data_IF_099343418147
#
_entry.id   IF_099343418147
#
_cell.length_a   1.000
_cell.length_b   1.000
_cell.length_c   1.000
_cell.angle_alpha   90.00
_cell.angle_beta   90.00
_cell.angle_gamma   90.00
#
_symmetry.space_group_name_H-M   'P 1'
#
loop_
_entity.id
_entity.type
_entity.pdbx_description
1 polymer ?
#
# COMPACT_ATOMS: atom_id res chain seq x y z
N UNK A 1 -4.30 -10.42 27.80
CA UNK A 1 -4.28 -11.77 26.51
C UNK A 1 -4.38 -11.45 25.15
N UNK A 2 -3.39 -10.93 24.70
CA UNK A 2 -3.78 -10.55 23.42
C UNK A 2 -4.09 -12.10 22.23
N UNK A 3 -5.31 -12.25 22.10
CA UNK A 3 -5.80 -13.23 21.05
C UNK A 3 -5.02 -12.77 19.69
N UNK A 4 -4.05 -13.98 19.29
CA UNK A 4 -3.44 -13.80 17.45
C UNK A 4 -4.78 -14.36 16.78
N UNK A 5 -5.19 -13.55 15.93
CA UNK A 5 -6.32 -13.94 15.45
C UNK A 5 -5.52 -14.73 14.04
N UNK A 6 -6.61 -15.69 13.23
CA UNK A 6 -5.52 -16.27 11.92
C UNK A 6 -5.78 -15.04 10.63
N UNK A 7 -5.06 -15.16 9.52
CA UNK A 7 -5.14 -14.37 8.67
C UNK A 7 -6.55 -14.13 8.10
N UNK A 8 -7.32 -15.38 8.16
CA UNK A 8 -8.71 -15.20 7.53
C UNK A 8 -10.01 -14.61 8.51
N UNK A 9 -9.37 -15.00 9.67
CA UNK A 9 -10.34 -13.92 10.70
C UNK A 9 -10.43 -12.68 10.90
N UNK A 10 -8.73 -11.97 10.49
CA UNK A 10 -8.53 -10.96 10.17
C UNK A 10 -9.26 -10.19 9.17
N UNK A 11 -8.97 -11.01 8.10
CA UNK A 11 -9.53 -10.53 6.82
C UNK A 11 -11.21 -10.38 6.54
N UNK A 12 -11.55 -11.36 7.21
CA UNK A 12 -13.26 -11.14 7.32
C UNK A 12 -13.64 -10.29 8.18
N UNK A 13 -12.93 -9.43 8.99
CA UNK A 13 -12.87 -8.44 10.34
C UNK A 13 -13.21 -7.38 9.51
N UNK A 14 -11.95 -6.81 8.37
CA UNK A 14 -12.27 -5.93 7.60
C UNK A 14 -13.18 -5.64 6.60
N UNK A 15 -13.37 -6.85 5.74
CA UNK A 15 -14.13 -7.12 4.88
C UNK A 15 -15.61 -6.39 5.30
N UNK A 16 -16.39 -6.76 6.55
CA UNK A 16 -17.46 -6.26 6.93
C UNK A 16 -17.77 -4.81 6.75
N UNK A 17 -16.66 -4.19 6.49
CA UNK A 17 -16.75 -2.59 6.35
C UNK A 17 -17.27 -2.46 4.81
N UNK A 18 -18.16 -1.63 4.71
CA UNK A 18 -18.19 -1.19 3.36
C UNK A 18 -16.98 -0.39 2.90
N UNK A 19 -16.61 -0.32 1.28
CA UNK A 19 -15.33 0.14 0.65
C UNK A 19 -16.02 0.72 -0.14
N UNK A 20 -15.76 1.91 -0.37
CA UNK A 20 -16.39 2.72 -1.58
C UNK A 20 -15.38 2.83 -2.55
N UNK A 21 -15.36 2.44 -4.21
CA UNK A 21 -14.36 2.85 -5.28
C UNK A 21 -14.00 4.04 -5.57
N UNK A 22 -13.53 4.75 -4.86
CA UNK A 22 -12.90 6.22 -5.42
C UNK A 22 -11.44 6.33 -5.84
N UNK A 23 -10.96 5.19 -5.69
CA UNK A 23 -9.49 5.07 -5.52
C UNK A 23 -9.21 4.24 -6.83
N UNK A 24 -7.65 4.39 -8.09
CA UNK A 24 -7.20 3.71 -8.96
C UNK A 24 -6.35 2.58 -8.20
N UNK A 25 -6.61 1.88 -8.07
CA UNK A 25 -6.10 0.25 -7.42
C UNK A 25 -5.97 -1.17 -8.28
N UNK A 26 -4.61 -1.63 -8.16
CA UNK A 26 -3.74 -1.12 -7.07
C UNK A 26 -2.49 -0.23 -7.79
N UNK A 27 -2.31 0.59 -6.68
CA UNK A 27 -0.89 1.47 -6.71
C UNK A 27 0.09 0.97 -7.13
N UNK A 28 0.98 1.46 -8.41
CA UNK A 28 2.19 1.63 -8.55
C UNK A 28 3.33 0.83 -7.41
N UNK A 29 3.83 0.06 -7.26
CA UNK A 29 4.96 -0.38 -6.64
C UNK A 29 6.23 -0.11 -7.56
N UNK A 30 7.22 0.66 -7.62
CA UNK A 30 8.32 1.25 -8.49
C UNK A 30 9.78 1.03 -7.45
N UNK A 31 10.58 0.68 -8.15
CA UNK A 31 12.08 0.42 -7.60
C UNK A 31 13.03 2.16 -7.98
N UNK A 32 13.37 2.15 -7.35
CA UNK A 32 14.06 3.83 -6.93
C UNK A 32 15.91 3.81 -7.22
N UNK A 33 16.23 2.59 -8.16
CA UNK A 33 17.83 2.16 -8.62
C UNK A 33 19.02 3.73 -8.52
N UNK A 34 18.62 4.71 -8.78
CA UNK A 34 19.20 6.10 -8.78
C UNK A 34 19.45 5.96 -7.34
N UNK A 35 18.34 5.94 -6.38
CA UNK A 35 18.44 6.31 -4.85
C UNK A 35 19.23 5.61 -4.27
N UNK A 36 18.75 4.01 -4.64
CA UNK A 36 19.63 2.47 -3.65
C UNK A 36 21.35 3.29 -4.45
N UNK A 37 21.79 3.37 -5.61
CA UNK A 37 22.89 3.30 -6.16
C UNK A 37 23.73 4.90 -5.33
N UNK A 38 23.22 6.06 -4.89
CA UNK A 38 23.06 6.99 -4.04
C UNK A 38 23.44 6.76 -2.64
N UNK A 39 22.98 6.25 -2.71
CA UNK A 39 23.14 5.72 -1.01
C UNK A 39 23.98 4.66 -0.98
N UNK A 40 24.33 3.72 -1.61
CA UNK A 40 25.41 2.30 -1.39
C UNK A 40 24.28 1.11 -0.89
N UNK A 41 23.26 1.53 -1.33
CA UNK A 41 22.27 0.70 -0.73
C UNK A 41 21.09 1.08 0.84
N UNK A 42 19.91 0.55 0.69
CA UNK A 42 19.33 -0.87 0.46
C UNK A 42 18.38 -0.65 -0.69
N UNK A 43 18.00 -1.82 -1.00
CA UNK A 43 17.15 -2.15 -2.58
C UNK A 43 15.81 -0.57 -2.30
N UNK A 44 16.04 0.48 -2.62
CA UNK A 44 14.03 0.91 -1.99
C UNK A 44 13.56 1.34 -2.81
N UNK A 45 12.48 0.89 -2.35
CA UNK A 45 10.83 0.69 -3.53
C UNK A 45 10.09 2.39 -3.11
N UNK A 46 8.97 2.65 -3.53
CA UNK A 46 8.21 3.64 -3.90
C UNK A 46 6.79 2.52 -3.95
N UNK A 47 6.17 2.72 -3.07
CA UNK A 47 4.34 2.66 -3.03
C UNK A 47 3.58 3.85 -3.61
N UNK A 48 3.14 4.34 -4.70
CA UNK A 48 2.84 5.31 -5.60
C UNK A 48 1.01 5.76 -4.63
N UNK A 49 1.45 5.94 -3.44
CA UNK A 49 -0.13 6.48 -3.44
C UNK A 49 -0.66 7.64 -3.72
N UNK A 50 0.21 8.52 -3.91
CA UNK A 50 0.08 9.66 -4.81
C UNK A 50 -0.53 9.49 -6.36
N UNK A 51 -0.87 8.17 -6.89
CA UNK A 51 -1.49 8.05 -7.81
C UNK A 51 -3.32 6.90 -7.57
N UNK A 52 -3.60 7.39 -6.62
CA UNK A 52 -4.88 6.81 -6.32
C UNK A 52 -6.08 7.85 -7.18
N UNK A 53 -5.48 8.95 -7.75
CA UNK A 53 -6.29 9.24 -8.79
C UNK A 53 -7.38 10.05 -8.76
N UNK A 54 -8.17 10.62 -8.06
CA UNK A 54 -9.56 11.19 -7.37
C UNK A 54 -9.31 12.68 -6.96
N UNK A 55 -9.02 13.29 -8.14
CA UNK A 55 -8.95 14.93 -7.69
C UNK A 55 -7.39 15.03 -7.64
N UNK A 56 -6.61 14.52 -8.20
CA UNK A 56 -5.07 14.21 -7.79
C UNK A 56 -4.53 12.94 -7.06
N UNK A 57 -5.84 12.43 -6.28
CA UNK A 57 -5.33 11.55 -5.06
C UNK A 57 -4.47 11.91 -4.35
N UNK A 58 -4.09 11.21 -3.97
CA UNK A 58 -2.79 10.29 -2.28
C UNK A 58 -3.91 10.10 -1.40
N UNK A 59 -2.69 9.44 -0.02
CA UNK A 59 -2.95 9.51 1.53
C UNK A 59 -2.57 10.38 2.04
#
# INVERSE_FOLDING_TARGET
MTQNLTREQLQEHIDRFPRMQIAHLPTPLEEMPRLTKKLGGPNIWIKREDMTGLAYGGN
#
